data_IF_997505342699
#
_entry.id   IF_997505342699
#
_cell.length_a   1.000
_cell.length_b   1.000
_cell.length_c   1.000
_cell.angle_alpha   90.00
_cell.angle_beta   90.00
_cell.angle_gamma   90.00
#
_symmetry.space_group_name_H-M   'P 1'
#
loop_
_entity.id
_entity.type
_entity.pdbx_description
1 polymer ?
#
# COMPACT_ATOMS: atom_id res chain seq x y z
N UNK A 1 -38.64 14.09 15.66
CA UNK A 1 -37.07 14.77 16.28
C UNK A 1 -36.79 13.96 17.35
N UNK A 2 -35.39 13.36 18.12
CA UNK A 2 -35.70 12.86 19.42
C UNK A 2 -34.47 14.02 20.23
N UNK A 3 -33.69 14.09 19.45
CA UNK A 3 -32.75 15.37 20.48
C UNK A 3 -32.28 16.01 19.32
N UNK A 4 -31.76 17.37 20.06
CA UNK A 4 -31.30 18.64 19.24
C UNK A 4 -29.42 18.00 19.85
N UNK A 5 -28.58 18.51 18.98
CA UNK A 5 -27.43 18.45 19.45
C UNK A 5 -26.66 20.01 18.75
N UNK A 6 -26.23 21.12 19.75
CA UNK A 6 -25.52 22.10 19.64
C UNK A 6 -24.67 22.15 19.73
N UNK A 7 -23.86 23.50 19.58
CA UNK A 7 -22.33 23.69 19.21
C UNK A 7 -22.94 25.07 20.09
N UNK A 8 -21.32 25.46 21.44
CA UNK A 8 -21.63 26.74 21.97
C UNK A 8 -20.70 27.23 21.77
N UNK A 9 -19.82 28.17 20.46
CA UNK A 9 -18.86 29.06 19.99
C UNK A 9 -17.84 29.32 21.03
N UNK A 10 -18.74 29.98 22.49
CA UNK A 10 -17.72 30.85 23.51
C UNK A 10 -17.84 29.36 24.59
N UNK A 11 -18.04 28.65 24.83
CA UNK A 11 -17.26 27.69 25.81
C UNK A 11 -16.73 26.63 25.14
N UNK A 12 -16.73 26.59 23.82
CA UNK A 12 -16.01 25.63 22.80
C UNK A 12 -16.90 23.88 23.28
N UNK A 13 -17.66 23.70 23.80
CA UNK A 13 -18.73 22.51 24.11
C UNK A 13 -19.91 22.56 23.15
N UNK A 14 -19.96 20.99 23.32
CA UNK A 14 -21.49 20.27 22.68
C UNK A 14 -22.07 20.61 23.50
N UNK A 15 -23.07 20.74 23.15
CA UNK A 15 -24.49 19.89 24.57
C UNK A 15 -25.69 19.68 23.86
N UNK A 16 -26.22 18.29 24.08
CA UNK A 16 -27.43 17.73 23.90
C UNK A 16 -28.97 17.94 24.44
N UNK A 17 -29.80 17.99 24.12
CA UNK A 17 -31.28 18.68 24.33
C UNK A 17 -32.30 17.21 23.82
N UNK A 18 -32.95 16.46 24.82
CA UNK A 18 -34.59 16.34 24.34
C UNK A 18 -35.17 17.11 24.11
N UNK A 19 -35.88 16.29 23.06
CA UNK A 19 -37.06 17.34 22.11
C UNK A 19 -38.43 16.80 22.66
N UNK A 20 -38.73 16.07 23.96
CA UNK A 20 -39.99 15.26 24.15
C UNK A 20 -39.89 13.76 23.64
N UNK A 21 -38.81 13.32 23.43
CA UNK A 21 -39.09 12.25 23.12
C UNK A 21 -39.84 10.99 23.33
N UNK A 22 -40.58 9.79 22.99
CA UNK A 22 -41.56 8.87 23.68
C UNK A 22 -40.49 7.94 24.36
N UNK A 23 -39.27 7.40 23.64
CA UNK A 23 -38.15 6.20 24.27
C UNK A 23 -37.09 7.06 25.30
N UNK A 24 -37.30 8.01 25.04
CA UNK A 24 -36.00 9.21 26.25
C UNK A 24 -34.70 9.27 25.26
N UNK A 25 -34.11 10.03 25.25
CA UNK A 25 -32.53 10.32 25.60
C UNK A 25 -31.45 9.91 26.47
N UNK A 26 -30.74 9.56 26.47
CA UNK A 26 -29.95 8.97 27.83
C UNK A 26 -28.51 9.49 27.30
N UNK A 27 -27.57 10.08 28.22
CA UNK A 27 -26.31 10.16 28.63
C UNK A 27 -25.98 9.05 29.44
N UNK A 28 -24.57 8.40 29.08
CA UNK A 28 -23.98 8.04 30.33
C UNK A 28 -25.07 6.81 30.79
N UNK A 29 -25.99 6.04 30.43
CA UNK A 29 -26.92 5.51 31.06
C UNK A 29 -27.99 6.55 32.14
N UNK A 30 -28.08 8.45 31.80
CA UNK A 30 -28.59 8.80 32.87
C UNK A 30 -30.00 9.37 31.76
N UNK A 31 -31.04 8.85 31.92
CA UNK A 31 -32.22 9.50 31.26
C UNK A 31 -31.96 11.11 31.52
N UNK A 32 -32.41 11.57 30.34
CA UNK A 32 -32.59 13.55 30.58
C UNK A 32 -33.59 14.04 31.06
N UNK A 33 -35.13 13.06 30.42
CA UNK A 33 -35.69 14.23 30.70
C UNK A 33 -37.25 13.27 30.69
N UNK A 34 -38.51 13.36 31.33
CA UNK A 34 -39.46 12.61 31.36
C UNK A 34 -39.88 12.18 30.00
N UNK A 35 -40.75 11.65 29.62
CA UNK A 35 -41.21 11.13 28.57
C UNK A 35 -42.19 12.14 28.25
N UNK A 36 -42.19 12.41 26.65
CA UNK A 36 -42.99 13.51 26.22
C UNK A 36 -42.13 15.11 27.13
N UNK A 37 -41.82 15.29 27.42
CA UNK A 37 -40.73 16.01 28.19
C UNK A 37 -39.58 17.03 27.27
N UNK A 38 -39.41 18.11 27.08
CA UNK A 38 -37.82 18.57 27.22
C UNK A 38 -36.93 18.62 27.97
N UNK A 39 -35.64 18.16 27.56
CA UNK A 39 -34.98 17.93 28.60
C UNK A 39 -34.23 19.33 28.77
N UNK A 40 -33.29 19.94 29.70
CA UNK A 40 -32.56 20.85 29.61
C UNK A 40 -31.10 20.52 29.01
N UNK A 41 -30.41 21.77 28.39
CA UNK A 41 -29.05 20.92 27.84
C UNK A 41 -27.78 20.23 28.40
N UNK A 42 -27.65 19.27 28.04
CA UNK A 42 -26.55 18.60 28.72
C UNK A 42 -25.25 18.71 27.85
N UNK A 43 -24.14 19.10 28.60
CA UNK A 43 -22.81 19.25 27.87
C UNK A 43 -22.47 17.83 27.59
N UNK A 44 -21.64 17.55 25.96
CA UNK A 44 -21.35 16.62 26.07
C UNK A 44 -19.73 16.58 26.10
N UNK A 45 -19.13 15.37 26.30
CA UNK A 45 -17.39 15.40 26.55
C UNK A 45 -16.79 13.81 25.51
N UNK A 46 -15.70 14.30 25.43
CA UNK A 46 -15.04 12.39 24.75
C UNK A 46 -15.44 11.93 25.27
N UNK A 47 -15.71 10.52 25.03
CA UNK A 47 -16.23 9.39 25.17
C UNK A 47 -17.95 9.32 26.15
N UNK A 48 -18.56 10.41 26.06
CA UNK A 48 -19.47 9.89 26.52
C UNK A 48 -20.15 9.09 25.32
N UNK A 49 -21.43 7.99 26.03
CA UNK A 49 -22.33 7.08 25.49
C UNK A 49 -24.00 7.67 25.78
N UNK A 50 -24.26 8.39 24.47
CA UNK A 50 -25.40 8.44 23.86
C UNK A 50 -26.41 7.56 23.52
N UNK A 51 -27.58 7.36 24.02
CA UNK A 51 -28.81 6.46 23.37
C UNK A 51 -29.84 7.39 23.28
N UNK A 52 -30.12 7.11 21.96
CA UNK A 52 -31.53 7.24 21.79
C UNK A 52 -32.77 5.85 21.20
N UNK A 53 -33.62 5.93 22.30
CA UNK A 53 -34.31 4.59 22.47
C UNK A 53 -33.62 3.47 22.49
N UNK A 54 -33.48 2.79 21.41
CA UNK A 54 -32.72 1.53 21.02
C UNK A 54 -31.32 1.30 20.36
N UNK A 55 -30.82 2.79 20.07
CA UNK A 55 -29.83 3.23 19.25
C UNK A 55 -28.67 3.88 20.47
N UNK A 56 -27.38 3.30 20.22
CA UNK A 56 -26.84 3.95 21.34
C UNK A 56 -24.93 4.24 20.45
N UNK A 57 -24.37 5.44 21.13
CA UNK A 57 -23.56 6.21 20.13
C UNK A 57 -22.65 6.05 20.98
N UNK A 58 -21.11 6.32 20.97
CA UNK A 58 -19.70 6.65 21.67
C UNK A 58 -19.33 7.81 20.96
N UNK A 59 -19.53 8.90 21.44
CA UNK A 59 -19.16 10.18 20.88
C UNK A 59 -17.35 10.12 21.03
N UNK A 60 -16.82 10.94 20.14
CA UNK A 60 -15.66 11.27 20.00
C UNK A 60 -15.40 12.51 19.71
N UNK A 61 -15.28 13.42 20.60
CA UNK A 61 -14.88 14.60 20.29
C UNK A 61 -13.39 15.55 20.34
N UNK A 62 -12.90 15.73 19.33
CA UNK A 62 -11.37 16.30 19.17
C UNK A 62 -11.20 17.77 18.95
N UNK A 63 -9.62 18.27 18.85
CA UNK A 63 -9.80 19.75 17.93
C UNK A 63 -9.09 19.85 16.95
N UNK A 64 -9.19 20.25 16.36
CA UNK A 64 -8.32 20.18 14.93
C UNK A 64 -8.45 19.31 14.28
N UNK A 65 -7.46 18.30 14.04
CA UNK A 65 -7.07 16.84 13.64
C UNK A 65 -6.61 16.02 14.53
N UNK A 66 -6.80 16.20 15.78
CA UNK A 66 -6.43 15.18 16.57
C UNK A 66 -7.37 13.72 16.73
N UNK A 67 -7.09 12.88 16.96
CA UNK A 67 -7.67 11.26 17.36
C UNK A 67 -7.44 10.85 18.11
N UNK A 68 -8.09 10.05 18.66
CA UNK A 68 -7.89 9.08 20.11
C UNK A 68 -7.65 7.87 19.30
N UNK A 69 -7.25 6.69 20.16
CA UNK A 69 -6.74 5.54 19.90
C UNK A 69 -7.53 4.68 18.89
N UNK A 70 -8.93 4.98 19.05
CA UNK A 70 -10.53 4.52 18.57
C UNK A 70 -10.76 5.08 17.14
N UNK A 71 -10.26 6.36 16.47
CA UNK A 71 -10.47 7.16 15.94
C UNK A 71 -9.27 7.33 14.35
N UNK A 72 -8.28 7.15 14.91
CA UNK A 72 -7.28 6.19 14.21
C UNK A 72 -7.76 5.32 12.86
N UNK A 73 -7.60 5.71 11.80
CA UNK A 73 -8.23 5.04 10.68
C UNK A 73 -7.97 3.73 10.24
N UNK A 74 -6.82 3.65 10.59
CA UNK A 74 -6.29 2.15 10.56
C UNK A 74 -6.71 1.36 11.73
N UNK A 75 -6.77 2.20 12.81
CA UNK A 75 -7.85 0.70 13.54
C UNK A 75 -9.27 0.67 13.23
N UNK A 76 -9.78 1.92 13.02
CA UNK A 76 -11.21 1.86 12.35
C UNK A 76 -11.69 1.09 11.43
N UNK A 77 -10.86 1.13 10.42
CA UNK A 77 -11.08 -0.14 8.96
C UNK A 77 -10.88 -1.55 9.50
N UNK A 78 -9.94 -1.78 10.49
CA UNK A 78 -9.38 -3.00 11.03
C UNK A 78 -10.45 -3.12 11.51
N UNK A 79 -11.26 -2.37 12.82
CA UNK A 79 -12.97 -3.12 13.04
C UNK A 79 -13.30 -2.93 12.54
N UNK A 80 -13.86 -2.54 11.65
CA UNK A 80 -14.66 -2.52 10.47
C UNK A 80 -14.87 -4.27 9.77
N UNK A 81 -13.65 -4.21 9.00
CA UNK A 81 -13.22 -5.58 8.73
C UNK A 81 -13.31 -6.80 9.25
N UNK A 82 -13.38 -6.45 10.54
CA UNK A 82 -13.28 -8.10 11.58
C UNK A 82 -14.78 -8.11 12.03
N UNK A 83 -14.90 -6.87 12.15
CA UNK A 83 -16.85 -7.24 12.39
C UNK A 83 -17.66 -7.18 10.82
N UNK A 84 -17.24 -6.99 10.18
CA UNK A 84 -17.55 -8.42 8.40
C UNK A 84 -18.02 -9.56 9.17
N UNK A 85 -18.65 -9.96 9.50
CA UNK A 85 -19.00 -11.50 9.37
C UNK A 85 -18.83 -11.93 8.50
N UNK A 86 -17.04 -12.51 8.93
CA UNK A 86 -16.36 -13.51 7.90
C UNK A 86 -17.89 -14.62 7.93
N UNK A 87 -18.58 -14.75 7.32
CA UNK A 87 -19.18 -15.73 7.00
C UNK A 87 -18.78 -17.19 7.10
N UNK A 88 -18.88 -18.00 8.78
CA UNK A 88 -17.77 -18.77 8.66
C UNK A 88 -17.38 -19.71 7.42
N UNK A 89 -15.91 -19.66 7.48
CA UNK A 89 -15.83 -20.46 6.34
C UNK A 89 -16.11 -21.91 6.06
N UNK A 90 -17.51 -22.07 5.53
CA UNK A 90 -17.76 -23.10 5.00
C UNK A 90 -16.70 -23.68 4.06
N UNK A 91 -15.99 -24.72 4.51
CA UNK A 91 -15.68 -25.19 3.28
C UNK A 91 -16.54 -25.51 1.95
N UNK A 92 -16.28 -25.29 1.11
CA UNK A 92 -16.89 -24.52 -0.16
C UNK A 92 -16.41 -25.56 -1.21
N UNK A 93 -16.95 -26.89 -1.56
CA UNK A 93 -16.61 -27.54 -2.40
C UNK A 93 -15.51 -26.87 -3.63
N UNK A 94 -14.94 -27.52 -4.29
CA UNK A 94 -14.10 -26.69 -5.15
C UNK A 94 -15.05 -26.65 -6.84
N UNK A 95 -16.68 -27.16 -6.97
CA UNK A 95 -17.52 -27.04 -7.72
C UNK A 95 -18.33 -25.75 -7.56
N UNK A 96 -18.54 -25.69 -5.95
CA UNK A 96 -19.45 -24.59 -5.38
C UNK A 96 -18.48 -22.85 -5.70
N UNK A 97 -17.03 -23.05 -4.79
CA UNK A 97 -16.59 -21.63 -5.57
C UNK A 97 -16.03 -21.82 -7.44
N UNK A 98 -16.20 -22.46 -7.88
CA UNK A 98 -16.24 -22.40 -9.31
C UNK A 98 -17.48 -21.55 -9.72
N UNK A 99 -18.57 -22.38 -9.52
CA UNK A 99 -20.02 -21.93 -9.94
C UNK A 99 -20.29 -20.21 -9.18
N UNK A 100 -19.94 -20.42 -8.07
CA UNK A 100 -19.49 -18.71 -7.53
C UNK A 100 -18.80 -17.50 -8.08
N UNK A 101 -17.27 -18.19 -8.53
CA UNK A 101 -16.63 -17.36 -9.53
C UNK A 101 -17.45 -17.34 -10.90
N UNK A 102 -17.83 -18.03 -11.67
CA UNK A 102 -18.88 -17.92 -13.02
C UNK A 102 -20.26 -16.55 -13.02
N UNK A 103 -20.62 -17.07 -11.75
CA UNK A 103 -21.76 -16.36 -11.30
C UNK A 103 -21.27 -14.68 -11.04
N UNK A 104 -20.28 -14.49 -10.72
CA UNK A 104 -19.28 -13.08 -9.95
C UNK A 104 -19.17 -12.32 -10.98
N UNK A 105 -18.70 -13.61 -12.09
CA UNK A 105 -17.95 -13.07 -13.62
C UNK A 105 -18.81 -12.50 -14.37
N UNK A 106 -20.23 -13.71 -14.49
CA UNK A 106 -21.70 -13.12 -15.19
C UNK A 106 -22.23 -11.45 -14.68
N UNK A 107 -21.78 -11.15 -13.40
CA UNK A 107 -22.41 -10.19 -13.20
C UNK A 107 -21.44 -9.01 -13.53
N UNK A 108 -20.26 -9.50 -13.25
CA UNK A 108 -19.31 -7.89 -13.89
C UNK A 108 -19.06 -8.09 -14.47
N UNK A 109 -19.18 -9.38 -16.29
CA UNK A 109 -20.00 -8.49 -17.59
C UNK A 109 -20.45 -7.67 -17.79
N UNK A 110 -22.22 -8.07 -17.28
CA UNK A 110 -23.21 -7.36 -17.13
C UNK A 110 -22.67 -6.08 -17.19
N UNK A 111 -22.27 -5.81 -15.11
CA UNK A 111 -22.17 -4.61 -15.18
C UNK A 111 -21.47 -3.60 -15.98
N UNK A 112 -20.67 -3.76 -16.45
CA UNK A 112 -20.02 -3.28 -17.56
C UNK A 112 -20.14 -3.66 -19.49
N UNK A 113 -21.26 -3.99 -19.28
CA UNK A 113 -21.94 -3.91 -20.81
C UNK A 113 -21.09 -4.93 -21.54
N UNK A 114 -20.45 -5.77 -20.79
CA UNK A 114 -19.77 -6.99 -21.79
C UNK A 114 -20.33 -8.38 -22.10
N UNK A 115 -21.40 -8.22 -21.48
CA UNK A 115 -22.25 -9.18 -21.80
C UNK A 115 -22.72 -9.57 -23.49
N UNK A 116 -22.24 -10.67 -23.65
CA UNK A 116 -22.18 -11.16 -25.03
C UNK A 116 -21.11 -11.05 -26.07
N UNK A 117 -19.97 -10.67 -25.51
CA UNK A 117 -18.74 -11.00 -25.91
C UNK A 117 -17.72 -11.76 -25.52
N UNK A 118 -17.95 -13.00 -26.40
CA UNK A 118 -17.53 -14.01 -26.38
C UNK A 118 -16.10 -14.41 -26.92
N UNK A 119 -14.70 -14.72 -26.70
CA UNK A 119 -13.70 -14.07 -26.85
C UNK A 119 -13.66 -15.28 -27.80
N UNK A 120 -13.98 -15.00 -28.94
CA UNK A 120 -13.59 -15.92 -30.34
C UNK A 120 -11.92 -15.65 -30.44
N UNK A 121 -11.21 -16.65 -30.11
CA UNK A 121 -10.06 -16.98 -30.75
C UNK A 121 -9.29 -16.16 -32.27
N UNK A 122 -10.18 -15.44 -32.66
CA UNK A 122 -10.02 -14.92 -34.69
C UNK A 122 -11.04 -13.69 -34.92
N UNK A 123 -10.98 -12.70 -33.60
CA UNK A 123 -10.88 -11.25 -34.30
C UNK A 123 -10.44 -10.39 -33.41
N UNK A 124 -9.27 -9.78 -33.68
CA UNK A 124 -8.45 -8.49 -33.66
C UNK A 124 -9.51 -7.87 -33.42
N UNK A 125 -9.60 -6.73 -32.31
CA UNK A 125 -9.88 -5.63 -31.66
C UNK A 125 -8.40 -4.53 -31.95
N UNK A 126 -8.73 -4.58 -33.20
CA UNK A 126 -8.31 -3.25 -34.11
C UNK A 126 -8.81 -3.40 -35.68
N UNK A 127 -9.39 -2.05 -36.09
CA UNK A 127 -10.28 -1.84 -37.37
C UNK A 127 -9.22 -2.71 -38.42
N UNK A 128 -9.90 -2.87 -39.33
CA UNK A 128 -9.06 -3.60 -40.71
C UNK A 128 -8.55 -2.57 -41.81
N UNK A 129 -7.87 -1.59 -40.70
CA UNK A 129 -7.01 -0.70 -42.12
C UNK A 129 -5.51 -0.53 -41.94
N UNK A 130 -4.72 -0.99 -40.82
CA UNK A 130 -3.41 -1.00 -40.64
C UNK A 130 -2.91 -2.08 -40.11
N UNK A 131 -2.65 -2.83 -41.46
CA UNK A 131 -1.51 -4.23 -41.62
C UNK A 131 -0.06 -3.61 -41.13
N UNK A 132 0.45 -2.79 -39.93
CA UNK A 132 1.82 -2.43 -39.48
C UNK A 132 1.75 -2.22 -38.23
N UNK A 133 0.71 -2.91 -37.02
CA UNK A 133 1.62 -3.09 -36.08
C UNK A 133 2.23 -4.11 -35.83
N UNK A 134 3.42 -3.64 -35.75
CA UNK A 134 4.73 -4.67 -35.35
C UNK A 134 4.99 -4.69 -33.62
N UNK A 135 4.54 -5.54 -32.76
CA UNK A 135 4.85 -6.00 -31.68
C UNK A 135 6.50 -5.82 -31.15
N UNK A 136 6.69 -4.57 -30.93
CA UNK A 136 8.54 -4.13 -31.00
C UNK A 136 8.60 -5.08 -29.06
N UNK A 137 7.38 -4.79 -28.55
CA UNK A 137 7.69 -5.29 -27.09
C UNK A 137 8.50 -6.78 -27.42
N UNK A 138 7.36 -7.37 -27.74
CA UNK A 138 7.58 -9.22 -28.30
C UNK A 138 8.79 -8.81 -28.80
N UNK A 139 9.05 -8.40 -29.59
CA UNK A 139 10.85 -8.50 -30.68
C UNK A 139 11.34 -8.16 -29.75
N UNK A 140 11.85 -7.28 -28.57
CA UNK A 140 12.50 -6.81 -27.64
C UNK A 140 12.59 -7.81 -26.81
N UNK A 141 11.24 -9.14 -26.12
CA UNK A 141 11.60 -9.95 -25.42
C UNK A 141 12.33 -10.67 -25.53
N UNK A 142 12.38 -11.25 -27.31
CA UNK A 142 12.80 -11.90 -27.91
C UNK A 142 14.65 -11.70 -28.27
N UNK A 143 14.58 -10.02 -28.41
CA UNK A 143 16.02 -10.36 -29.40
C UNK A 143 16.96 -9.77 -27.69
N UNK A 144 16.47 -9.57 -26.89
CA UNK A 144 17.27 -8.87 -25.92
C UNK A 144 17.13 -9.77 -24.60
N UNK A 145 16.07 -11.25 -24.56
CA UNK A 145 16.42 -12.11 -23.28
C UNK A 145 15.81 -10.82 -21.91
N UNK A 146 16.02 -12.22 -21.00
CA UNK A 146 15.89 -11.45 -19.36
C UNK A 146 17.00 -12.11 -18.94
N UNK A 147 18.02 -10.81 -18.94
CA UNK A 147 19.44 -11.23 -18.09
C UNK A 147 19.05 -11.60 -16.95
N UNK A 148 19.17 -12.96 -15.93
CA UNK A 148 18.93 -12.56 -14.69
C UNK A 148 19.97 -11.82 -13.67
N UNK A 149 19.34 -10.97 -13.16
CA UNK A 149 19.98 -9.90 -12.71
C UNK A 149 20.93 -9.92 -11.01
N UNK A 150 20.43 -11.25 -10.76
CA UNK A 150 21.44 -12.20 -9.51
C UNK A 150 22.60 -13.16 -10.19
N UNK A 151 22.77 -13.09 -10.89
CA UNK A 151 23.69 -14.10 -11.89
C UNK A 151 25.42 -13.38 -11.47
N UNK A 152 26.28 -14.30 -10.04
CA UNK A 152 26.81 -13.85 -9.84
C UNK A 152 28.28 -13.52 -10.40
N UNK A 153 28.41 -12.33 -10.84
CA UNK A 153 29.99 -11.87 -11.36
C UNK A 153 31.40 -12.71 -10.43
N UNK A 154 31.93 -12.92 -10.88
CA UNK A 154 33.23 -13.35 -11.05
C UNK A 154 33.77 -12.74 -9.83
N UNK A 155 34.62 -13.34 -8.73
CA UNK A 155 35.39 -12.76 -7.75
C UNK A 155 36.51 -11.74 -8.00
N UNK A 156 36.64 -10.46 -7.40
CA UNK A 156 37.67 -9.66 -7.73
C UNK A 156 38.79 -10.29 -7.64
N UNK A 157 40.46 -10.48 -7.95
CA UNK A 157 41.12 -10.92 -7.59
C UNK A 157 42.67 -9.87 -8.09
N UNK A 158 43.78 -10.34 -6.58
CA UNK A 158 44.90 -8.92 -6.64
C UNK A 158 45.91 -9.32 -7.41
N UNK A 159 46.24 -10.64 -8.22
CA UNK A 159 46.92 -10.79 -9.42
C UNK A 159 46.63 -10.79 -10.24
N UNK A 160 45.28 -11.16 -10.41
CA UNK A 160 45.18 -11.62 -12.31
C UNK A 160 44.26 -10.17 -12.52
N UNK A 161 44.41 -9.84 -14.01
CA UNK A 161 43.98 -8.76 -14.68
C UNK A 161 42.66 -8.99 -15.07
N UNK A 162 41.49 -8.35 -14.81
CA UNK A 162 40.00 -8.50 -15.03
C UNK A 162 40.00 -8.90 -16.45
N UNK A 163 39.35 -9.95 -16.64
CA UNK A 163 38.97 -10.27 -18.14
C UNK A 163 38.15 -9.54 -19.12
N UNK A 164 38.55 -9.22 -20.36
CA UNK A 164 37.57 -8.40 -20.84
C UNK A 164 35.69 -8.96 -20.95
N UNK A 165 35.66 -10.38 -21.05
CA UNK A 165 34.51 -10.90 -20.37
C UNK A 165 33.77 -10.16 -19.08
N UNK A 166 34.56 -9.80 -18.19
CA UNK A 166 33.29 -8.94 -16.88
C UNK A 166 32.86 -8.20 -17.25
N UNK A 167 31.97 -7.81 -16.93
CA UNK A 167 30.45 -6.52 -16.91
C UNK A 167 31.47 -5.48 -16.20
N UNK A 168 32.41 -5.77 -15.06
CA UNK A 168 32.92 -4.10 -14.37
C UNK A 168 33.82 -3.96 -15.41
N UNK A 169 34.64 -4.58 -16.73
CA UNK A 169 35.30 -4.41 -17.31
C UNK A 169 35.02 -3.21 -18.75
N UNK A 170 33.74 -4.31 -19.06
CA UNK A 170 33.13 -3.29 -20.20
C UNK A 170 32.39 -2.23 -19.68
N UNK A 171 32.01 -1.97 -18.62
CA UNK A 171 31.76 -0.57 -17.74
C UNK A 171 32.43 0.23 -17.86
N UNK A 172 33.73 0.02 -17.15
CA UNK A 172 35.03 1.06 -17.19
C UNK A 172 35.35 1.48 -18.65
N UNK A 173 35.17 0.38 -19.89
CA UNK A 173 35.53 0.59 -21.33
C UNK A 173 34.30 1.56 -21.83
N UNK A 174 33.53 1.46 -21.39
CA UNK A 174 32.82 2.60 -22.45
C UNK A 174 32.62 3.86 -21.16
N UNK A 175 32.85 3.98 -20.43
CA UNK A 175 33.66 5.25 -19.61
C UNK A 175 34.86 5.75 -20.00
N UNK A 176 35.43 5.05 -20.87
CA UNK A 176 36.68 5.51 -21.56
C UNK A 176 38.08 5.29 -20.61
N UNK A 177 37.98 4.09 -19.64
CA UNK A 177 39.30 3.66 -19.17
C UNK A 177 39.57 2.38 -19.79
N UNK A 178 41.01 2.66 -20.84
CA UNK A 178 41.86 1.34 -21.10
C UNK A 178 42.53 0.46 -20.22
N UNK A 179 43.13 -0.28 -20.67
CA UNK A 179 44.11 -1.24 -19.35
C UNK A 179 45.25 -0.29 -19.39
N UNK A 180 45.37 -0.61 -18.17
CA UNK A 180 47.01 0.01 -17.68
C UNK A 180 46.33 1.92 -17.20
N UNK A 181 45.36 2.16 -17.46
CA UNK A 181 44.83 3.82 -17.12
C UNK A 181 44.73 3.64 -15.22
N UNK A 182 45.15 4.63 -15.45
CA UNK A 182 44.37 4.77 -13.52
C UNK A 182 43.12 5.45 -12.96
N UNK A 183 42.36 4.94 -12.27
CA UNK A 183 41.25 5.46 -11.95
C UNK A 183 41.19 6.58 -11.53
N UNK A 184 40.33 8.01 -12.26
CA UNK A 184 40.24 9.14 -11.47
C UNK A 184 40.21 10.28 -12.80
N UNK A 185 39.54 11.41 -12.61
CA UNK A 185 39.61 12.37 -13.80
C UNK A 185 40.97 12.66 -14.42
N UNK A 186 41.98 13.24 -13.34
CA UNK A 186 43.16 13.04 -13.90
C UNK A 186 44.25 12.17 -14.87
N UNK A 187 43.40 11.11 -14.79
CA UNK A 187 44.70 10.21 -14.94
C UNK A 187 46.23 10.25 -14.17
N UNK A 188 46.09 10.45 -13.03
CA UNK A 188 46.88 10.99 -11.64
C UNK A 188 46.93 9.67 -10.78
N UNK A 189 46.45 8.75 -10.88
CA UNK A 189 46.20 7.71 -9.93
C UNK A 189 47.20 6.83 -10.07
N UNK A 190 47.06 5.53 -9.14
CA UNK A 190 47.85 4.13 -9.42
C UNK A 190 47.67 3.95 -10.11
N UNK A 191 48.60 3.59 -11.48
CA UNK A 191 48.46 2.40 -12.48
C UNK A 191 48.90 1.02 -11.85
N UNK A 192 49.60 0.96 -11.33
CA UNK A 192 50.08 -0.36 -10.63
C UNK A 192 49.47 -0.41 -9.53
N UNK A 193 49.72 -2.29 -9.02
CA UNK A 193 49.10 -2.39 -7.89
C UNK A 193 49.91 -2.63 -6.82
N UNK A 194 49.30 -2.02 -5.89
CA UNK A 194 50.18 -1.50 -4.40
C UNK A 194 50.57 -3.00 -4.27
N UNK A 195 51.86 -3.37 -4.20
CA UNK A 195 52.47 -4.47 -3.69
C UNK A 195 52.68 -3.88 -2.46
N UNK A 196 51.81 -5.60 -1.05
CA UNK A 196 51.79 -5.73 0.19
C UNK A 196 53.62 -6.24 -0.26
N UNK A 197 54.41 -5.73 -0.74
CA UNK A 197 56.07 -6.43 -0.24
C UNK A 197 55.92 -6.01 1.33
N UNK A 198 55.58 -6.59 2.25
CA UNK A 198 55.95 -6.81 3.56
C UNK A 198 57.76 -6.43 3.69
N UNK A 199 57.65 -5.13 4.13
CA UNK A 199 58.99 -4.56 4.83
C UNK A 199 59.89 -5.82 5.23
N UNK A 200 60.42 -6.02 4.19
CA UNK A 200 61.93 -6.42 4.72
C UNK A 200 63.34 -5.65 5.21
N UNK A 201 62.56 -5.17 6.55
CA UNK A 201 63.34 -4.38 7.70
C UNK A 201 63.95 -5.44 8.77
N UNK A 202 64.38 -6.67 7.83
CA UNK A 202 65.19 -7.73 8.87
C UNK A 202 66.30 -6.90 9.89
N UNK A 203 65.97 -7.08 10.95
CA UNK A 203 67.02 -6.19 12.14
C UNK A 203 67.93 -7.54 12.21
N UNK A 204 69.01 -6.66 12.24
CA UNK A 204 70.65 -7.44 12.33
C UNK A 204 70.29 -7.50 13.49
N UNK A 205 70.03 -8.65 14.05
CA UNK A 205 70.43 -9.32 15.83
C UNK A 205 72.02 -10.64 15.49
N UNK A 206 72.86 -10.15 15.45
CA UNK A 206 74.44 -10.85 15.33
C UNK A 206 75.32 -10.10 15.07
#
# INVERSE_FOLDING_TARGET
VHAGVTFDDKSWKYSVEDLGSQNGTFVNEIRLSEPKQKSGPQVLSHGDKVAFGSCKFLIHIHDGYETCDKCEPGQVMADLSSKEVKSTPVLKTKQEKEKERRQEMRRLKKKYGLEGMEYSEGKSCISATDSKYEDKAEIRRQTVGSENPYEKTEVASMDVIMPESNKGYQMLKKLGWKEGDSLGLTNSGISQPVCNLLLSCFLNIG
#
